data_IF_182971978861
#
_entry.id   IF_182971978861
#
_cell.length_a   1.000
_cell.length_b   1.000
_cell.length_c   1.000
_cell.angle_alpha   90.00
_cell.angle_beta   90.00
_cell.angle_gamma   90.00
#
_symmetry.space_group_name_H-M   'P 1'
#
loop_
_entity.id
_entity.type
_entity.pdbx_description
1 polymer ?
#
# COMPACT_ATOMS: atom_id res chain seq x y z
N UNK A 1 0.70 7.08 17.83
CA UNK A 1 1.68 7.59 16.69
C UNK A 1 2.99 6.21 16.52
N UNK A 2 2.43 5.30 15.76
CA UNK A 2 4.01 4.29 15.31
C UNK A 2 4.82 5.34 14.23
N UNK A 3 6.33 5.86 14.58
CA UNK A 3 7.40 5.86 14.16
C UNK A 3 7.39 4.91 12.96
N UNK A 4 6.69 4.85 11.97
CA UNK A 4 7.06 4.31 10.53
C UNK A 4 8.66 4.88 9.85
N UNK A 5 9.34 4.71 10.40
CA UNK A 5 10.45 5.10 10.14
C UNK A 5 11.19 3.88 9.16
N UNK A 6 10.38 3.47 8.76
CA UNK A 6 10.22 1.67 8.06
C UNK A 6 10.61 1.85 6.62
N UNK A 7 11.56 1.19 5.93
CA UNK A 7 12.36 1.30 4.90
C UNK A 7 11.01 1.05 3.90
N UNK A 8 10.83 1.16 2.60
CA UNK A 8 10.12 1.23 1.59
C UNK A 8 9.89 -0.34 1.69
N UNK A 9 10.88 -1.12 1.83
CA UNK A 9 10.49 -2.11 1.93
C UNK A 9 9.69 -3.10 2.50
N UNK A 10 9.15 -2.83 4.29
CA UNK A 10 8.24 -2.80 5.01
C UNK A 10 6.74 -2.67 4.69
N UNK A 11 7.29 -1.36 4.35
CA UNK A 11 5.69 -1.20 3.92
C UNK A 11 5.35 -1.94 2.95
N UNK A 12 5.94 -1.97 1.76
CA UNK A 12 5.99 -3.20 0.71
C UNK A 12 5.53 -4.31 1.21
N UNK A 13 5.79 -5.16 1.86
CA UNK A 13 5.80 -6.26 2.93
C UNK A 13 4.27 -6.05 3.72
N UNK A 14 3.80 -4.97 4.78
CA UNK A 14 2.52 -4.51 4.90
C UNK A 14 1.83 -5.13 3.90
N UNK A 15 1.78 -4.25 3.01
CA UNK A 15 0.67 -3.92 1.92
C UNK A 15 -0.11 -5.40 1.28
N UNK A 16 1.32 -6.22 1.20
CA UNK A 16 1.24 -7.46 0.91
C UNK A 16 0.19 -8.33 1.84
N UNK A 17 0.56 -8.26 2.29
CA UNK A 17 -0.51 -9.09 4.45
C UNK A 17 -1.82 -8.76 4.25
N UNK A 18 -1.77 -7.11 3.86
CA UNK A 18 -3.21 -6.45 3.80
C UNK A 18 -3.83 -7.12 2.50
N UNK A 19 -3.13 -7.09 1.54
CA UNK A 19 -4.05 -7.67 0.32
C UNK A 19 -4.38 -9.24 0.11
N UNK A 20 -3.40 -9.94 0.77
CA UNK A 20 -3.60 -11.30 1.60
C UNK A 20 -5.10 -11.23 2.31
N UNK A 21 -5.12 -10.98 3.01
CA UNK A 21 -6.12 -10.40 4.44
C UNK A 21 -7.74 -10.07 3.68
N UNK A 22 -7.72 -9.57 2.19
CA UNK A 22 -8.86 -9.21 1.47
C UNK A 22 -8.74 -7.57 2.12
N UNK A 23 -8.03 -6.77 2.54
CA UNK A 23 -8.40 -5.58 3.26
C UNK A 23 -7.52 -4.86 1.78
N UNK A 24 -7.48 -4.27 0.88
CA UNK A 24 -6.72 -3.56 0.17
C UNK A 24 -6.88 -1.97 0.20
N UNK A 25 -7.57 -1.69 0.77
CA UNK A 25 -7.94 0.15 1.01
C UNK A 25 -6.70 -0.03 2.55
N UNK A 26 -6.48 -1.04 3.48
CA UNK A 26 -5.55 -0.76 4.42
C UNK A 26 -3.75 -0.86 3.57
N UNK A 27 -3.75 -1.84 2.57
CA UNK A 27 -2.58 -1.86 2.13
C UNK A 27 -2.54 -0.58 1.36
N UNK A 28 -2.82 0.21 0.91
CA UNK A 28 -3.43 1.33 -0.11
C UNK A 28 -2.92 2.91 1.06
N UNK A 29 -3.34 2.71 2.42
CA UNK A 29 -3.53 3.65 2.93
C UNK A 29 -1.96 3.85 3.79
N UNK A 30 -1.29 2.31 3.69
CA UNK A 30 0.54 1.86 4.77
C UNK A 30 1.43 2.65 3.55
N UNK A 31 1.05 2.41 1.99
CA UNK A 31 2.18 2.27 0.95
C UNK A 31 1.80 3.93 1.06
N UNK A 32 0.65 5.33 1.10
CA UNK A 32 0.20 6.30 0.77
C UNK A 32 1.37 7.31 1.88
N UNK A 33 0.97 6.01 3.24
CA UNK A 33 2.00 7.35 4.42
C UNK A 33 3.29 6.90 3.57
N UNK A 34 3.96 6.58 3.31
CA UNK A 34 5.36 6.22 3.00
C UNK A 34 5.71 7.33 1.77
N UNK A 35 4.58 7.39 0.78
CA UNK A 35 5.17 8.85 -0.33
C UNK A 35 5.34 10.19 0.49
N UNK A 36 3.86 9.87 1.67
CA UNK A 36 3.83 11.21 2.14
C UNK A 36 4.66 11.92 2.67
N UNK A 37 5.90 11.21 3.08
CA UNK A 37 6.98 11.90 3.24
C UNK A 37 8.06 11.96 1.99
N UNK A 38 7.86 12.92 1.61
CA UNK A 38 9.09 13.38 0.86
C UNK A 38 10.48 12.86 0.97
N UNK A 39 11.25 12.69 2.22
CA UNK A 39 12.27 11.59 2.19
C UNK A 39 12.70 10.48 1.45
N UNK A 40 11.56 9.80 0.98
CA UNK A 40 11.68 8.74 0.53
C UNK A 40 12.30 8.79 -1.04
N UNK A 41 11.60 9.86 -1.77
CA UNK A 41 12.70 10.55 -3.23
C UNK A 41 14.05 10.91 -3.01
N UNK A 42 14.29 11.10 -1.72
CA UNK A 42 16.01 11.29 -1.73
C UNK A 42 16.47 10.30 -1.03
N UNK A 43 16.68 9.44 -0.31
CA UNK A 43 16.84 8.88 0.23
C UNK A 43 16.65 6.85 0.10
N UNK A 44 16.19 6.88 -1.49
CA UNK A 44 16.49 5.52 -1.43
C UNK A 44 16.46 5.24 -3.49
N UNK A 45 16.88 4.60 -3.66
CA UNK A 45 17.04 4.25 -5.12
C UNK A 45 15.83 3.95 -6.08
N UNK A 46 16.09 4.30 -7.43
CA UNK A 46 14.88 4.29 -8.10
C UNK A 46 14.54 2.74 -8.41
N UNK A 47 15.21 1.97 -8.47
CA UNK A 47 14.70 0.31 -8.58
C UNK A 47 14.03 0.13 -7.61
N UNK A 48 14.14 0.32 -6.42
CA UNK A 48 13.32 -0.10 -5.19
C UNK A 48 11.59 0.58 -5.21
N UNK A 49 11.71 1.83 -5.84
CA UNK A 49 10.42 3.07 -5.90
C UNK A 49 9.71 2.11 -6.86
N UNK A 50 9.98 1.85 -8.05
CA UNK A 50 9.74 1.79 -9.14
C UNK A 50 8.39 0.20 -9.03
N UNK A 51 8.32 -0.79 -8.12
CA UNK A 51 7.89 -1.61 -8.06
C UNK A 51 6.73 -1.40 -6.61
N UNK A 52 6.88 -0.42 -6.36
CA UNK A 52 6.21 0.20 -4.73
C UNK A 52 4.99 1.24 -5.34
N UNK A 53 5.58 2.24 -6.31
CA UNK A 53 4.66 2.67 -7.30
C UNK A 53 3.32 2.08 -8.12
N UNK A 54 4.38 0.82 -8.93
CA UNK A 54 3.47 0.20 -9.61
C UNK A 54 2.19 -0.07 -8.72
N UNK A 55 2.68 -0.86 -7.66
CA UNK A 55 1.39 -1.58 -6.71
C UNK A 55 0.58 -0.52 -6.07
N UNK A 56 0.63 0.28 -6.14
CA UNK A 56 0.16 1.64 -5.04
C UNK A 56 -0.67 1.88 -6.06
N UNK A 57 -0.48 2.31 -6.99
CA UNK A 57 -0.91 2.78 -8.62
C UNK A 57 -2.43 1.48 -8.57
N UNK A 58 -1.49 0.03 -8.93
CA UNK A 58 -2.58 -0.95 -9.16
C UNK A 58 -3.89 -0.99 -8.07
N UNK A 59 -3.66 -0.81 -6.62
CA UNK A 59 -4.44 -0.53 -5.25
C UNK A 59 -5.66 0.67 -5.81
N UNK A 60 -4.63 1.97 -6.65
CA UNK A 60 -5.48 2.60 -6.09
C UNK A 60 -6.51 2.46 -7.28
N UNK A 61 -6.47 1.60 -8.57
CA UNK A 61 -7.76 1.44 -8.99
C UNK A 61 -8.33 0.31 -9.15
N UNK A 62 -7.73 -0.61 -8.04
CA UNK A 62 -8.80 -1.68 -7.28
C UNK A 62 -9.34 -0.84 -6.73
N UNK A 63 -9.28 -0.34 -5.44
CA UNK A 63 -9.60 0.42 -4.93
C UNK A 63 -10.59 1.02 -5.43
N UNK A 64 -10.67 1.90 -6.13
CA UNK A 64 -11.46 2.74 -6.98
C UNK A 64 -12.72 2.40 -7.16
N UNK A 65 -12.29 1.09 -8.04
CA UNK A 65 -12.78 -0.49 -8.66
C UNK A 65 -14.33 -1.17 -7.00
N UNK A 66 -13.28 -1.34 -5.95
CA UNK A 66 -14.06 -2.10 -5.00
C UNK A 66 -15.05 -1.02 -3.99
N UNK A 67 -14.48 0.32 -3.68
CA UNK A 67 -15.79 1.10 -3.63
C UNK A 67 -17.70 0.84 -3.88
N UNK A 68 -17.65 -0.26 -5.04
CA UNK A 68 -19.29 -0.47 -5.64
C UNK A 68 -19.46 -2.27 -5.16
N UNK A 69 -18.35 -2.94 -4.75
CA UNK A 69 -18.10 -4.14 -4.70
C UNK A 69 -17.73 -4.73 -3.80
N UNK A 70 -18.12 -4.34 -2.39
CA UNK A 70 -18.63 -5.42 -1.17
C UNK A 70 -19.61 -5.24 -0.19
N UNK A 71 -21.24 -5.03 -1.01
CA UNK A 71 -21.79 -5.41 -0.21
C UNK A 71 -21.81 -7.31 -0.09
N UNK A 72 -20.78 -7.70 0.23
CA UNK A 72 -20.49 -9.28 0.37
C UNK A 72 -20.13 -9.97 0.65
N UNK A 73 -20.79 -10.61 1.84
CA UNK A 73 -19.93 -11.21 3.30
C UNK A 73 -19.67 -12.08 2.59
N UNK A 74 -18.12 -12.85 3.18
CA UNK A 74 -17.95 -14.36 3.38
C UNK A 74 -17.13 -14.37 4.79
N UNK A 75 -17.63 -14.60 5.87
CA UNK A 75 -17.22 -15.09 6.97
C UNK A 75 -17.58 -16.07 7.14
N UNK A 76 -16.36 -17.15 7.08
CA UNK A 76 -16.73 -18.54 7.58
C UNK A 76 -16.85 -18.70 8.70
#
# INVERSE_FOLDING_TARGET
MARYGQRPENALKRANEFIEVGKPARALDTLQEVFRNKKWAYNWSESVLEPIMFKYLDLCVELKKVTYCKGGSVSV
#
